data_IF_905987995443
#
_entry.id   IF_905987995443
#
_cell.length_a   1.000
_cell.length_b   1.000
_cell.length_c   1.000
_cell.angle_alpha   90.00
_cell.angle_beta   90.00
_cell.angle_gamma   90.00
#
_symmetry.space_group_name_H-M   'P 1'
#
loop_
_entity.id
_entity.type
_entity.pdbx_description
1 polymer ?
#
# COMPACT_ATOMS: atom_id res chain seq x y z
N UNK A 1 22.53 2.89 69.32
CA UNK A 1 22.51 1.83 68.72
C UNK A 1 23.41 1.59 66.96
N UNK A 2 24.12 1.23 67.14
CA UNK A 2 25.33 1.10 65.84
C UNK A 2 24.60 0.28 64.53
N UNK A 3 24.58 0.47 63.71
CA UNK A 3 24.92 0.31 62.18
C UNK A 3 24.96 1.15 61.03
N UNK A 4 26.06 1.14 60.12
CA UNK A 4 26.56 1.34 58.99
C UNK A 4 26.36 0.17 58.12
N UNK A 5 26.80 -0.12 57.03
CA UNK A 5 26.92 1.16 55.65
C UNK A 5 26.00 -0.16 54.67
N UNK A 6 25.78 0.39 53.38
CA UNK A 6 26.34 -0.22 51.53
C UNK A 6 24.95 0.17 50.85
N UNK A 7 25.36 0.58 49.70
CA UNK A 7 26.44 0.59 48.74
C UNK A 7 26.28 1.23 47.57
N UNK A 8 27.32 2.11 47.11
CA UNK A 8 27.16 3.06 45.63
C UNK A 8 26.98 2.15 44.72
N UNK A 9 25.74 2.23 44.38
CA UNK A 9 25.78 1.92 42.63
C UNK A 9 25.52 3.00 41.68
N UNK A 10 26.71 3.15 40.75
CA UNK A 10 27.25 3.92 39.93
C UNK A 10 25.79 4.09 38.72
N UNK A 11 25.54 5.10 38.66
CA UNK A 11 24.19 5.41 37.48
C UNK A 11 25.82 5.69 36.25
N UNK A 12 25.25 4.27 35.66
CA UNK A 12 26.03 4.55 34.39
C UNK A 12 25.13 4.94 33.29
N UNK A 13 25.16 6.32 32.71
CA UNK A 13 24.83 7.12 31.71
C UNK A 13 23.92 6.22 30.40
N UNK A 14 22.50 5.95 29.81
CA UNK A 14 22.09 6.01 28.82
C UNK A 14 21.59 6.60 28.14
N UNK A 15 22.47 7.92 27.87
CA UNK A 15 22.44 8.63 26.60
C UNK A 15 23.31 8.63 25.82
N UNK A 16 24.19 7.78 25.34
CA UNK A 16 25.14 7.74 24.39
C UNK A 16 24.37 6.29 23.31
N UNK A 17 23.26 5.77 23.69
CA UNK A 17 23.13 4.57 22.70
C UNK A 17 22.12 4.80 21.76
N UNK A 18 21.79 5.98 22.36
CA UNK A 18 19.95 6.43 21.81
C UNK A 18 20.45 7.33 19.86
N UNK A 19 21.82 7.55 20.42
CA UNK A 19 22.23 8.91 19.22
C UNK A 19 22.80 8.19 17.51
N UNK A 20 23.60 6.94 18.02
CA UNK A 20 23.98 6.23 16.89
C UNK A 20 23.00 5.13 16.05
N UNK A 21 21.74 5.12 16.78
CA UNK A 21 20.28 4.50 15.81
C UNK A 21 19.62 5.21 15.61
N UNK A 22 19.80 6.56 15.64
CA UNK A 22 18.81 7.69 15.38
C UNK A 22 19.39 8.40 13.79
N UNK A 23 20.98 8.08 13.40
CA UNK A 23 21.73 8.18 11.97
C UNK A 23 21.61 7.19 11.45
N UNK A 24 21.03 6.00 11.82
CA UNK A 24 21.13 5.21 10.90
C UNK A 24 19.72 5.16 9.87
N UNK A 25 18.49 5.16 10.39
CA UNK A 25 17.41 5.12 9.76
C UNK A 25 17.03 6.36 8.84
N UNK A 26 17.54 7.68 9.26
CA UNK A 26 17.09 8.25 8.05
C UNK A 26 18.26 8.15 7.08
N UNK A 27 19.40 7.86 6.87
CA UNK A 27 19.86 7.20 5.87
C UNK A 27 19.82 6.16 5.22
N UNK A 28 19.26 5.18 5.98
CA UNK A 28 18.67 4.36 5.15
C UNK A 28 17.35 4.31 4.47
N UNK A 29 16.76 5.50 4.84
CA UNK A 29 15.36 5.74 4.11
C UNK A 29 15.58 6.39 2.68
N UNK A 30 16.87 7.51 2.51
CA UNK A 30 17.15 8.09 1.43
C UNK A 30 17.84 7.48 0.82
N UNK A 31 18.49 6.23 1.05
CA UNK A 31 19.62 5.44 0.27
C UNK A 31 18.76 5.06 -0.79
N UNK A 32 19.44 5.39 -1.93
CA UNK A 32 19.12 4.35 -3.33
C UNK A 32 18.89 2.72 -3.07
N UNK A 33 18.09 1.99 -4.08
CA UNK A 33 17.65 0.75 -3.28
C UNK A 33 17.02 0.20 -5.07
N UNK A 34 17.38 -1.09 -5.49
CA UNK A 34 17.01 -1.68 -6.60
C UNK A 34 15.79 -2.53 -6.75
N UNK A 35 15.06 -2.64 -7.65
CA UNK A 35 13.86 -3.56 -7.84
C UNK A 35 14.02 -3.35 -9.52
N UNK A 36 14.18 -4.57 -10.24
CA UNK A 36 13.85 -5.15 -11.47
C UNK A 36 14.77 -4.39 -12.23
N UNK A 37 16.45 -3.66 -11.62
CA UNK A 37 17.12 -3.23 -12.67
C UNK A 37 16.51 -1.68 -12.55
N UNK A 38 15.96 -1.26 -11.49
CA UNK A 38 15.48 0.47 -11.56
C UNK A 38 15.98 0.72 -9.68
N UNK A 39 16.70 2.27 -9.97
CA UNK A 39 17.25 2.65 -9.11
C UNK A 39 15.86 3.69 -7.95
N UNK A 40 15.16 3.47 -6.99
CA UNK A 40 14.26 3.89 -6.03
C UNK A 40 14.37 4.53 -4.64
N UNK A 41 14.18 5.53 -3.95
CA UNK A 41 14.62 6.15 -2.95
C UNK A 41 13.28 5.71 -2.05
N UNK A 42 13.40 5.97 -0.76
CA UNK A 42 12.01 6.07 -0.05
C UNK A 42 11.78 4.49 0.75
N UNK A 43 10.88 4.56 1.48
CA UNK A 43 10.25 2.93 1.57
C UNK A 43 10.61 1.98 1.02
N UNK A 44 10.86 0.68 1.59
CA UNK A 44 11.32 -0.85 0.98
C UNK A 44 10.12 -1.16 0.29
N UNK A 45 9.84 -1.84 -0.86
CA UNK A 45 8.84 -2.38 -1.46
C UNK A 45 8.56 -3.59 -0.82
N UNK A 46 6.98 -4.15 -0.43
CA UNK A 46 6.66 -5.42 0.18
C UNK A 46 6.21 -4.61 1.90
N UNK A 47 6.49 -3.45 1.98
CA UNK A 47 6.49 -3.01 3.72
C UNK A 47 4.92 -1.87 3.36
N UNK A 48 4.28 -2.05 4.72
CA UNK A 48 3.03 -1.66 4.49
C UNK A 48 2.95 0.10 5.75
N UNK A 49 2.19 0.78 5.64
CA UNK A 49 2.18 2.09 5.83
C UNK A 49 -0.02 1.70 6.80
N UNK A 50 -0.52 1.79 8.27
CA UNK A 50 -1.18 2.11 8.38
C UNK A 50 -1.62 3.66 9.10
N UNK A 51 -2.66 4.22 8.01
CA UNK A 51 -2.96 5.54 8.51
C UNK A 51 -4.56 5.51 9.07
N UNK A 52 -4.74 6.48 10.51
CA UNK A 52 -6.34 6.46 10.38
C UNK A 52 -6.81 8.01 10.00
N UNK A 53 -7.63 7.99 9.37
CA UNK A 53 -8.20 9.35 8.77
C UNK A 53 -9.35 10.40 9.87
N UNK A 54 -8.63 11.25 10.12
CA UNK A 54 -9.95 11.93 11.21
C UNK A 54 -11.27 12.28 9.73
N UNK A 55 -12.45 12.43 10.60
CA UNK A 55 -13.57 12.91 10.06
C UNK A 55 -13.59 13.44 8.86
N UNK A 56 -13.23 12.92 7.46
CA UNK A 56 -13.18 13.43 6.23
C UNK A 56 -14.30 13.86 5.84
N UNK A 57 -14.52 14.74 4.54
CA UNK A 57 -15.34 15.49 3.73
C UNK A 57 -15.50 14.87 2.37
N UNK A 58 -16.62 14.20 1.60
CA UNK A 58 -16.62 13.75 0.66
C UNK A 58 -17.16 14.18 0.00
N UNK A 59 -17.51 14.71 -1.13
CA UNK A 59 -17.81 15.92 -2.05
C UNK A 59 -17.91 15.46 -3.11
N UNK A 60 -19.10 15.42 -3.97
CA UNK A 60 -19.68 14.42 -6.00
C UNK A 60 -20.62 15.59 -6.33
N UNK A 61 -20.38 15.42 -7.21
CA UNK A 61 -21.36 16.43 -8.42
C UNK A 61 -21.86 15.53 -9.34
N UNK A 62 -22.52 15.45 -9.98
CA UNK A 62 -23.14 14.68 -10.97
C UNK A 62 -22.66 15.44 -12.07
N UNK A 63 -22.12 15.31 -13.58
CA UNK A 63 -21.95 16.02 -14.34
C UNK A 63 -22.51 15.42 -15.57
N UNK A 64 -22.32 14.39 -15.81
CA UNK A 64 -23.28 13.70 -16.51
C UNK A 64 -23.44 12.54 -16.27
N UNK A 65 -24.63 11.63 -17.33
CA UNK A 65 -25.25 10.33 -16.63
C UNK A 65 -24.31 9.42 -16.08
N UNK A 66 -22.96 9.23 -16.38
CA UNK A 66 -22.30 8.10 -15.60
C UNK A 66 -20.96 9.02 -15.55
N UNK A 67 -21.02 10.14 -14.91
CA UNK A 67 -19.78 10.65 -14.11
C UNK A 67 -20.43 12.20 -13.41
N UNK A 68 -19.66 11.53 -12.40
CA UNK A 68 -19.13 12.06 -11.08
C UNK A 68 -17.90 12.79 -10.88
N UNK A 69 -17.75 13.98 -10.93
CA UNK A 69 -16.92 14.77 -9.74
C UNK A 69 -16.55 14.54 -8.60
N UNK A 70 -15.78 14.27 -8.13
CA UNK A 70 -15.57 13.82 -6.83
C UNK A 70 -14.22 14.49 -6.01
N UNK A 71 -14.02 15.27 -4.57
CA UNK A 71 -13.40 15.53 -3.86
C UNK A 71 -13.24 14.91 -2.15
N UNK A 72 -12.00 14.76 -1.59
CA UNK A 72 -11.67 13.85 -0.55
C UNK A 72 -10.91 14.64 0.19
N UNK A 73 -11.37 15.92 1.37
CA UNK A 73 -10.40 16.23 2.15
C UNK A 73 -10.41 15.85 3.57
N UNK A 74 -8.98 15.35 4.21
CA UNK A 74 -9.15 15.31 5.73
C UNK A 74 -7.39 14.75 6.15
N UNK A 75 -7.17 15.65 7.25
CA UNK A 75 -6.14 15.28 7.73
C UNK A 75 -5.93 13.60 8.20
N UNK A 76 -4.94 13.03 8.25
CA UNK A 76 -4.74 11.76 8.21
C UNK A 76 -3.51 11.79 9.51
N UNK A 77 -3.67 10.55 10.18
CA UNK A 77 -2.51 10.13 11.60
C UNK A 77 -1.64 8.95 11.38
N UNK A 78 -0.61 8.57 11.58
CA UNK A 78 0.10 7.40 11.50
C UNK A 78 -0.70 6.44 12.92
N UNK A 79 -1.15 5.43 12.56
CA UNK A 79 -1.11 4.52 13.45
C UNK A 79 -0.22 4.30 14.94
N UNK A 80 0.95 4.74 14.40
CA UNK A 80 2.16 4.47 15.73
C UNK A 80 3.12 5.93 15.37
N UNK A 81 4.08 5.76 16.58
CA UNK A 81 4.75 7.32 16.33
C UNK A 81 5.62 6.60 15.45
N UNK A 82 6.25 8.03 14.69
CA UNK A 82 7.48 8.13 14.05
C UNK A 82 8.52 7.69 14.48
N UNK A 83 9.57 6.55 14.20
CA UNK A 83 10.92 6.93 14.61
C UNK A 83 11.90 8.41 14.29
N UNK A 84 12.48 8.39 15.47
CA UNK A 84 13.10 9.89 15.93
C UNK A 84 13.89 10.06 14.27
N UNK A 85 14.29 11.39 13.90
CA UNK A 85 14.99 11.03 12.58
C UNK A 85 13.99 10.30 11.63
N UNK A 86 13.08 9.91 11.39
CA UNK A 86 12.54 9.37 10.26
C UNK A 86 11.52 9.74 9.76
N UNK A 87 11.33 9.67 7.99
CA UNK A 87 10.43 10.36 7.32
C UNK A 87 10.74 11.60 7.00
N UNK A 88 10.13 12.41 5.83
CA UNK A 88 10.16 13.27 5.20
C UNK A 88 9.90 14.61 6.14
N UNK A 89 11.23 15.94 5.35
CA UNK A 89 10.78 16.92 6.33
C UNK A 89 8.92 17.43 6.10
N UNK A 90 8.51 18.28 7.56
CA UNK A 90 7.55 19.19 7.32
C UNK A 90 7.39 20.12 6.28
N UNK A 91 6.39 20.20 5.51
CA UNK A 91 5.77 20.96 4.31
C UNK A 91 6.53 20.02 3.09
N UNK A 92 6.83 18.55 3.38
CA UNK A 92 7.03 18.46 1.58
C UNK A 92 5.65 17.47 1.18
N UNK A 93 5.26 17.97 -0.11
CA UNK A 93 4.38 17.55 -0.52
C UNK A 93 4.21 16.49 -1.64
N UNK A 94 3.24 15.49 -1.99
CA UNK A 94 3.66 14.64 -3.03
C UNK A 94 1.75 14.60 -3.57
N UNK A 95 2.24 14.76 -5.13
CA UNK A 95 0.99 14.03 -6.01
C UNK A 95 1.11 12.53 -6.36
N UNK A 96 0.38 12.16 -5.71
CA UNK A 96 -0.18 10.87 -5.98
C UNK A 96 -1.41 10.58 -7.00
N UNK A 97 -1.10 9.77 -7.88
CA UNK A 97 -2.77 9.53 -8.70
C UNK A 97 -2.87 8.06 -7.75
N UNK A 98 -4.13 8.07 -7.77
CA UNK A 98 -4.71 6.83 -7.33
C UNK A 98 -5.78 6.42 -8.26
N UNK A 99 -5.61 5.44 -9.10
CA UNK A 99 -6.37 4.30 -9.52
C UNK A 99 -6.88 3.36 -8.65
N UNK A 100 -8.83 3.44 -8.43
CA UNK A 100 -9.37 2.35 -7.69
C UNK A 100 -10.68 2.57 -8.03
N UNK A 101 -11.06 1.37 -7.65
CA UNK A 101 -12.80 1.17 -7.79
C UNK A 101 -13.40 0.91 -6.33
N UNK A 102 -14.46 1.44 -6.11
CA UNK A 102 -15.35 2.13 -5.33
C UNK A 102 -16.51 0.73 -5.13
N UNK A 103 -16.25 0.40 -4.00
CA UNK A 103 -17.76 -0.40 -3.66
C UNK A 103 -18.60 0.39 -2.60
N UNK A 104 -19.84 0.42 -2.93
CA UNK A 104 -20.70 1.00 -1.95
C UNK A 104 -21.83 -0.10 -1.85
N UNK A 105 -22.47 0.12 -0.70
CA UNK A 105 -23.89 -0.63 -0.12
C UNK A 105 -24.61 -0.13 0.23
N UNK A 106 -25.93 0.10 0.09
CA UNK A 106 -26.90 1.09 1.17
C UNK A 106 -26.94 0.01 2.17
N UNK A 107 -27.19 0.31 3.32
CA UNK A 107 -27.25 -0.23 4.83
C UNK A 107 -28.51 -0.31 5.17
N UNK A 108 -29.21 1.23 5.35
CA UNK A 108 -30.82 1.95 4.99
C UNK A 108 -30.83 2.93 4.72
N UNK A 109 -32.17 3.87 5.00
CA UNK A 109 -32.04 5.08 4.49
C UNK A 109 -31.16 6.31 4.07
N UNK A 110 -29.81 6.41 5.25
CA UNK A 110 -28.94 7.44 5.64
C UNK A 110 -27.43 6.53 5.23
N UNK A 111 -27.62 5.52 5.84
CA UNK A 111 -26.21 4.88 5.80
C UNK A 111 -25.80 3.60 4.90
N UNK A 112 -24.51 3.96 3.88
CA UNK A 112 -23.96 3.33 3.61
C UNK A 112 -22.27 2.56 3.72
N UNK A 113 -21.90 1.70 3.26
CA UNK A 113 -20.71 1.00 3.48
C UNK A 113 -19.95 1.19 2.19
N UNK A 114 -18.64 2.36 2.43
CA UNK A 114 -17.54 2.72 1.46
C UNK A 114 -16.10 1.40 1.38
N UNK A 115 -15.66 1.21 0.35
CA UNK A 115 -14.95 0.63 0.59
C UNK A 115 -13.71 0.95 -0.96
N UNK A 116 -12.49 0.85 -0.72
CA UNK A 116 -12.28 1.26 -2.01
C UNK A 116 -10.72 0.63 -1.49
N UNK A 117 -10.61 -0.22 -3.18
CA UNK A 117 -9.45 -0.97 -3.58
C UNK A 117 -8.95 -0.19 -4.89
N UNK A 118 -7.32 -0.57 -4.93
CA UNK A 118 -6.97 0.16 -5.96
C UNK A 118 -5.02 0.26 -6.37
N UNK A 119 -4.90 1.29 -6.91
CA UNK A 119 -3.39 1.06 -6.95
C UNK A 119 -2.79 2.67 -7.17
N UNK A 120 -1.94 3.29 -6.35
CA UNK A 120 -1.26 4.35 -6.02
C UNK A 120 0.20 4.75 -6.66
N UNK A 121 0.35 5.65 -7.00
CA UNK A 121 1.50 5.93 -7.80
C UNK A 121 1.96 7.26 -7.50
N UNK A 122 3.08 6.86 -7.49
CA UNK A 122 3.71 8.57 -7.25
C UNK A 122 3.97 9.53 -8.19
N UNK A 123 3.69 10.37 -8.62
CA UNK A 123 3.89 11.35 -10.21
C UNK A 123 4.84 12.33 -9.83
N UNK A 124 4.61 13.19 -8.56
CA UNK A 124 5.89 13.96 -8.24
C UNK A 124 6.01 14.31 -6.30
N UNK A 125 6.79 14.74 -6.29
CA UNK A 125 6.74 15.38 -4.39
C UNK A 125 7.70 16.84 -4.67
N UNK A 126 7.26 17.45 -3.91
CA UNK A 126 7.83 18.97 -3.75
C UNK A 126 8.39 18.99 -2.19
N UNK A 127 9.76 19.36 -2.39
CA UNK A 127 11.07 19.43 -1.05
C UNK A 127 10.37 20.74 -0.35
N UNK A 128 10.28 20.33 1.21
CA UNK A 128 9.71 21.19 1.86
C UNK A 128 10.25 22.87 1.93
N UNK A 129 11.75 22.64 1.02
CA UNK A 129 12.48 24.09 0.78
C UNK A 129 12.67 24.41 -0.40
N UNK A 130 11.80 23.70 -1.39
CA UNK A 130 11.62 24.51 -2.57
C UNK A 130 10.30 24.73 -3.45
N UNK A 131 9.95 25.55 -3.60
CA UNK A 131 8.65 25.97 -4.31
C UNK A 131 8.30 25.22 -5.74
N UNK A 132 9.57 24.68 -6.24
CA UNK A 132 9.13 23.50 -7.34
C UNK A 132 8.89 22.12 -7.29
N UNK A 133 8.18 21.47 -8.14
CA UNK A 133 7.87 20.06 -7.99
C UNK A 133 8.93 19.34 -8.93
N UNK A 134 9.33 18.30 -8.02
CA UNK A 134 10.51 17.64 -8.72
C UNK A 134 10.29 16.95 -10.27
N UNK A 135 9.03 17.04 -10.90
CA UNK A 135 9.08 16.88 -12.31
C UNK A 135 7.99 17.79 -12.47
N UNK A 136 8.39 18.59 -13.82
CA UNK A 136 7.32 19.64 -14.49
C UNK A 136 6.20 19.09 -14.85
N UNK A 137 5.13 20.00 -14.62
CA UNK A 137 3.63 19.28 -15.29
C UNK A 137 3.52 18.38 -16.41
N UNK A 138 3.85 18.79 -17.66
CA UNK A 138 3.83 17.75 -18.40
C UNK A 138 4.47 16.89 -18.52
N UNK A 139 5.54 16.69 -17.56
CA UNK A 139 6.33 15.60 -17.16
C UNK A 139 5.73 14.49 -16.27
N UNK A 140 4.90 15.10 -15.08
CA UNK A 140 3.67 14.43 -14.24
C UNK A 140 2.84 13.87 -15.48
N UNK A 141 2.36 14.72 -16.39
CA UNK A 141 1.23 14.34 -17.70
C UNK A 141 1.43 13.27 -18.38
N UNK A 142 2.47 13.12 -18.65
CA UNK A 142 3.54 12.12 -19.66
C UNK A 142 3.65 10.57 -18.76
N UNK A 143 4.35 11.03 -17.82
CA UNK A 143 4.37 10.09 -16.84
C UNK A 143 2.82 9.09 -16.66
N UNK A 144 1.67 9.94 -16.23
CA UNK A 144 0.59 9.17 -15.55
C UNK A 144 -0.06 8.81 -17.21
N UNK A 145 -0.02 9.01 -18.84
CA UNK A 145 -0.25 8.96 -20.03
C UNK A 145 0.22 6.90 -19.79
N UNK A 146 1.72 7.38 -20.02
CA UNK A 146 2.42 5.69 -20.10
C UNK A 146 1.80 4.90 -18.65
N UNK A 147 1.58 4.83 -17.65
CA UNK A 147 1.13 4.00 -16.83
C UNK A 147 -0.20 4.01 -17.11
N UNK A 148 -1.36 4.65 -17.60
CA UNK A 148 -2.48 4.38 -18.00
C UNK A 148 -2.54 3.42 -18.93
N UNK A 149 -1.87 3.93 -20.06
CA UNK A 149 -1.60 2.60 -21.31
C UNK A 149 -1.11 1.48 -20.87
N UNK A 150 0.35 1.12 -20.11
CA UNK A 150 0.29 0.16 -19.65
C UNK A 150 -0.82 -0.84 -18.89
N UNK A 151 -1.33 -0.03 -17.82
CA UNK A 151 -2.78 -0.61 -16.98
C UNK A 151 -3.92 -0.93 -17.87
N UNK A 152 -3.83 -0.46 -19.19
CA UNK A 152 -5.02 -0.97 -20.11
C UNK A 152 -4.52 -2.36 -20.65
N UNK A 153 -3.34 -2.12 -21.36
CA UNK A 153 -2.85 -3.35 -21.56
C UNK A 153 -3.12 -4.58 -20.94
N UNK A 154 -2.15 -4.59 -19.36
CA UNK A 154 -2.69 -4.88 -18.89
C UNK A 154 -4.50 -6.06 -18.35
N UNK A 155 -5.34 -4.61 -18.46
CA UNK A 155 -6.32 -5.22 -18.39
C UNK A 155 -6.93 -5.90 -19.81
N UNK A 156 -6.60 -5.27 -20.64
CA UNK A 156 -6.48 -6.02 -22.02
C UNK A 156 -5.88 -7.72 -22.19
N UNK A 157 -5.01 -8.12 -21.81
CA UNK A 157 -4.63 -9.14 -21.37
C UNK A 157 -4.99 -10.34 -20.19
N UNK A 158 -5.44 -9.72 -19.50
CA UNK A 158 -6.32 -10.56 -18.01
C UNK A 158 -7.52 -10.94 -18.45
N UNK A 159 -8.13 -10.92 -19.56
CA UNK A 159 -9.19 -11.82 -19.73
C UNK A 159 -8.20 -13.11 -20.80
N UNK A 160 -7.38 -13.13 -21.52
CA UNK A 160 -7.27 -14.25 -21.98
C UNK A 160 -6.46 -15.03 -21.19
N UNK A 161 -5.89 -14.72 -19.85
CA UNK A 161 -5.62 -15.54 -18.74
C UNK A 161 -6.11 -16.17 -18.16
N UNK A 162 -7.35 -15.11 -17.81
CA UNK A 162 -8.88 -15.74 -17.40
C UNK A 162 -9.51 -16.80 -18.20
N UNK A 163 -9.47 -16.57 -19.55
CA UNK A 163 -9.76 -18.31 -20.54
C UNK A 163 -8.89 -19.43 -20.57
N UNK A 164 -7.76 -18.88 -20.40
CA UNK A 164 -6.35 -20.47 -20.12
C UNK A 164 -6.78 -21.34 -18.74
N UNK A 165 -7.16 -19.87 -17.74
CA UNK A 165 -7.36 -21.01 -16.39
C UNK A 165 -8.70 -21.82 -16.38
N UNK A 166 -9.87 -21.01 -16.98
CA UNK A 166 -11.21 -21.70 -17.44
C UNK A 166 -10.60 -23.15 -18.36
N UNK A 167 -10.11 -22.90 -19.30
CA UNK A 167 -10.07 -24.04 -20.41
C UNK A 167 -8.79 -25.21 -19.60
N UNK A 168 -7.93 -24.59 -18.68
CA UNK A 168 -7.49 -25.94 -18.06
C UNK A 168 -8.22 -26.65 -17.04
N UNK A 169 -9.01 -25.81 -16.38
CA UNK A 169 -10.36 -26.52 -15.48
C UNK A 169 -10.84 -27.60 -15.97
N UNK A 170 -11.55 -26.85 -17.56
CA UNK A 170 -12.17 -27.78 -18.02
C UNK A 170 -11.52 -28.88 -18.42
N UNK A 171 -10.11 -28.94 -19.06
CA UNK A 171 -9.63 -29.91 -18.96
C UNK A 171 -9.11 -31.36 -18.14
N UNK A 172 -8.86 -30.71 -17.18
CA UNK A 172 -8.94 -31.42 -15.71
C UNK A 172 -10.45 -32.26 -15.41
N UNK A 173 -11.60 -31.02 -15.13
CA UNK A 173 -12.48 -32.20 -15.22
C UNK A 173 -12.77 -33.34 -15.91
N UNK A 174 -12.67 -33.03 -17.26
CA UNK A 174 -12.89 -34.09 -18.32
C UNK A 174 -11.78 -35.29 -17.92
N UNK A 175 -10.50 -35.27 -17.68
CA UNK A 175 -9.47 -36.19 -16.85
C UNK A 175 -10.34 -37.07 -15.54
N UNK A 176 -11.08 -36.40 -15.16
CA UNK A 176 -11.10 -37.15 -13.63
C UNK A 176 -12.75 -37.63 -14.25
N UNK A 177 -13.54 -37.35 -15.03
CA UNK A 177 -14.68 -37.90 -15.14
C UNK A 177 -14.64 -39.53 -15.87
N UNK A 178 -13.30 -39.39 -16.51
CA UNK A 178 -12.81 -41.02 -17.70
C UNK A 178 -12.32 -41.81 -16.53
N UNK A 179 -11.84 -41.99 -15.16
CA UNK A 179 -11.59 -43.08 -14.26
C UNK A 179 -12.75 -44.07 -13.51
N UNK A 180 -12.48 -44.79 -14.45
CA UNK A 180 -13.48 -46.31 -14.23
C UNK A 180 -13.39 -46.40 -12.83
N UNK A 181 -14.53 -46.35 -12.12
CA UNK A 181 -15.21 -46.56 -10.82
C UNK A 181 -14.35 -48.19 -10.22
N UNK A 182 -13.70 -48.83 -9.97
CA UNK A 182 -13.14 -50.42 -9.75
C UNK A 182 -13.93 -50.45 -8.84
N UNK A 183 -15.08 -51.76 -9.06
CA UNK A 183 -15.45 -52.81 -8.01
C UNK A 183 -14.52 -53.06 -6.85
N UNK A 184 -15.21 -52.54 -5.56
CA UNK A 184 -14.85 -53.21 -4.49
C UNK A 184 -15.31 -54.43 -4.20
N UNK A 185 -15.04 -55.82 -4.44
CA UNK A 185 -16.22 -56.38 -4.11
C UNK A 185 -15.86 -57.05 -2.17
N UNK A 186 -17.23 -57.34 -1.39
CA UNK A 186 -17.30 -56.81 -0.45
C UNK A 186 -16.40 -58.25 0.14
N UNK A 187 -15.83 -57.68 1.39
CA UNK A 187 -15.00 -58.73 2.37
C UNK A 187 -15.93 -59.35 3.47
N UNK A 188 -16.03 -60.53 3.14
CA UNK A 188 -16.87 -61.12 4.38
C UNK A 188 -16.30 -61.40 6.01
N UNK A 189 -17.05 -60.95 6.83
CA UNK A 189 -17.00 -60.76 8.11
C UNK A 189 -16.62 -61.71 8.78
N UNK A 190 -15.52 -62.49 9.92
CA UNK A 190 -15.61 -62.89 10.66
C UNK A 190 -14.34 -62.48 11.74
#
# INVERSE_FOLDING_TARGET
MAKKPSSAGAGKNKEGQDKEAEKDLSVSYNEFKEYEGRLYTGMKIGRGHKWHYDQGVWKETKLTPDMWKMSFGVTKRRAGKAPKGSGVPVGTEYHWYILAHQHVRKLDANSYTTAMTGLKYKLAHKRADKDKWSVSEKGQRNRLIRLLRKLIEQLEMEPEELEKEKAAVKEKAKKTSAKPKKKREPAEVF
#
